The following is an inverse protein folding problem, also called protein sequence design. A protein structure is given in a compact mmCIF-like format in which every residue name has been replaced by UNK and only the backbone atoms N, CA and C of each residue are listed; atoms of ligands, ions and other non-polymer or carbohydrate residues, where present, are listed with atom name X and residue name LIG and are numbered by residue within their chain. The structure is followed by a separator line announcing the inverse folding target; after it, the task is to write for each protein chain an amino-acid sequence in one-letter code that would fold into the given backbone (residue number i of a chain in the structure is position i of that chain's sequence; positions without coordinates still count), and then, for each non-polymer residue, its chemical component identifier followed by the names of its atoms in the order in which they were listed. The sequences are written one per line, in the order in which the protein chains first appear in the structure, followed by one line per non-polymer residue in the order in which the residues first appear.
data_IF_114492325477
#
_entry.id   IF_114492325477
#
_cell.length_a   1.000
_cell.length_b   1.000
_cell.length_c   1.000
_cell.angle_alpha   90.00
_cell.angle_beta   90.00
_cell.angle_gamma   90.00
#
_symmetry.space_group_name_H-M   'P 1'
#
loop_
_entity.id
_entity.type
_entity.pdbx_description
1 polymer ?
#
# COMPACT_ATOMS: atom_id res chain seq x y z
N UNK A 1 10.83 -18.07 -16.26
CA UNK A 1 12.36 -17.26 -16.35
C UNK A 1 12.27 -15.75 -15.69
N UNK A 2 11.85 -15.04 -14.51
CA UNK A 2 11.69 -13.68 -14.31
C UNK A 2 12.85 -13.23 -14.03
N UNK A 3 13.62 -12.23 -15.01
CA UNK A 3 14.95 -11.40 -15.28
C UNK A 3 15.01 -10.93 -13.61
N UNK A 4 16.44 -11.39 -13.36
CA UNK A 4 16.82 -10.41 -11.93
C UNK A 4 17.19 -9.20 -12.25
N UNK A 5 16.39 -8.63 -11.86
CA UNK A 5 17.05 -6.60 -12.76
C UNK A 5 16.31 -5.43 -12.28
N UNK A 6 14.97 -6.02 -11.60
CA UNK A 6 14.37 -4.44 -10.86
C UNK A 6 14.91 -3.43 -9.85
N UNK A 7 15.60 -2.39 -10.23
CA UNK A 7 16.10 -1.82 -9.25
C UNK A 7 16.03 -1.67 -7.91
N UNK A 8 14.27 -2.27 -7.48
CA UNK A 8 14.21 -2.43 -6.17
C UNK A 8 14.15 -3.56 -5.45
N UNK A 9 14.62 -4.87 -6.34
CA UNK A 9 15.09 -6.21 -5.97
C UNK A 9 16.78 -6.03 -5.61
N UNK A 10 17.66 -5.14 -6.59
CA UNK A 10 19.17 -4.38 -6.20
C UNK A 10 19.46 -3.89 -4.94
N UNK A 11 18.81 -2.77 -4.92
CA UNK A 11 18.61 -2.09 -3.71
C UNK A 11 18.23 -2.80 -2.80
N UNK A 12 16.99 -3.43 -2.19
CA UNK A 12 16.64 -5.20 -1.33
C UNK A 12 18.82 -5.61 -0.73
N UNK A 13 18.25 -6.12 -1.88
CA UNK A 13 19.82 -7.13 -2.04
C UNK A 13 21.23 -6.82 -1.84
N UNK A 14 21.39 -5.45 -2.63
CA UNK A 14 22.64 -4.43 -2.36
C UNK A 14 22.83 -4.04 -0.94
N UNK A 15 21.26 -3.28 -0.60
CA UNK A 15 21.13 -3.24 1.21
C UNK A 15 21.63 -4.09 1.93
N UNK A 16 21.42 -5.27 1.82
CA UNK A 16 21.18 -6.34 2.73
C UNK A 16 21.98 -7.41 2.77
N UNK A 17 23.64 -6.58 1.81
CA UNK A 17 25.00 -7.32 1.50
C UNK A 17 25.39 -7.78 3.10
N UNK A 18 24.99 -8.90 3.45
CA UNK A 18 25.12 -9.06 4.98
C UNK A 18 26.41 -10.17 4.88
N UNK A 19 27.29 -10.45 3.81
CA UNK A 19 28.20 -11.60 3.71
C UNK A 19 29.48 -11.00 5.24
N UNK A 20 29.25 -10.61 6.10
CA UNK A 20 30.25 -10.45 7.13
C UNK A 20 29.69 -10.15 8.52
N UNK A 21 28.19 -10.58 8.86
CA UNK A 21 27.78 -11.12 10.18
C UNK A 21 28.12 -9.74 10.83
N UNK A 22 27.84 -8.30 10.44
CA UNK A 22 27.78 -7.12 11.33
C UNK A 22 25.78 -6.85 10.99
N UNK A 23 25.08 -7.27 11.88
CA UNK A 23 24.02 -6.48 12.25
C UNK A 23 24.27 -5.00 11.72
N UNK A 24 23.63 -4.48 10.69
CA UNK A 24 23.68 -2.99 10.26
C UNK A 24 22.38 -2.40 11.65
N UNK A 25 22.27 -0.95 11.56
CA UNK A 25 21.66 -0.45 12.49
C UNK A 25 20.46 -0.33 11.61
N UNK A 26 19.60 -0.13 12.14
CA UNK A 26 17.94 0.47 11.80
C UNK A 26 18.18 1.54 10.78
N UNK A 27 19.05 2.64 11.30
CA UNK A 27 19.35 3.65 10.40
C UNK A 27 20.48 3.58 9.17
N UNK A 28 20.85 2.81 9.05
CA UNK A 28 21.72 2.11 8.05
C UNK A 28 21.23 1.24 7.03
N UNK A 29 20.24 0.32 7.34
CA UNK A 29 18.97 -0.02 6.50
C UNK A 29 18.13 0.84 5.70
N UNK A 30 17.62 2.01 6.54
CA UNK A 30 16.88 3.23 6.09
C UNK A 30 17.11 3.78 5.15
N UNK A 31 18.59 4.39 5.04
CA UNK A 31 19.34 4.92 4.54
C UNK A 31 20.13 4.01 3.09
N UNK A 32 20.26 2.93 3.52
CA UNK A 32 20.65 2.34 2.02
C UNK A 32 19.10 1.99 1.04
N UNK A 33 17.89 1.86 1.85
CA UNK A 33 16.83 1.61 1.17
C UNK A 33 16.36 2.75 0.47
N UNK A 34 16.95 4.17 1.15
CA UNK A 34 16.66 5.43 0.85
C UNK A 34 14.36 5.46 1.17
N UNK A 35 14.58 4.77 2.46
CA UNK A 35 13.43 4.86 2.97
C UNK A 35 13.12 5.52 4.00
N UNK A 36 14.22 6.70 4.42
CA UNK A 36 14.02 7.64 5.72
C UNK A 36 12.81 8.51 5.04
N UNK A 37 12.55 9.65 5.95
CA UNK A 37 11.84 10.57 5.85
C UNK A 37 13.05 11.89 5.54
N UNK A 38 12.43 12.35 4.74
CA UNK A 38 13.01 13.89 3.67
C UNK A 38 12.61 14.99 5.34
N UNK A 39 13.97 15.47 5.64
CA UNK A 39 13.92 16.75 6.26
C UNK A 39 12.83 17.84 5.99
N UNK A 40 13.07 18.20 4.95
CA UNK A 40 12.57 19.40 4.17
C UNK A 40 10.89 19.31 3.59
N UNK A 41 10.31 17.94 3.49
CA UNK A 41 9.39 17.20 3.02
C UNK A 41 8.27 18.77 3.69
N UNK A 42 7.63 19.31 2.88
CA UNK A 42 6.10 20.09 2.86
C UNK A 42 4.79 19.23 3.85
N UNK A 43 4.63 19.52 4.20
CA UNK A 43 2.65 19.28 5.08
C UNK A 43 1.89 19.83 4.03
N UNK A 44 0.43 19.22 3.23
CA UNK A 44 -0.49 19.68 2.70
C UNK A 44 -1.81 19.37 3.79
N UNK A 45 -2.80 20.30 3.86
CA UNK A 45 -3.82 20.47 4.42
C UNK A 45 -4.32 18.96 3.71
N UNK A 46 -5.07 18.28 5.11
CA UNK A 46 -6.00 17.32 5.00
C UNK A 46 -7.57 18.13 5.61
N UNK A 47 -8.52 17.18 6.00
CA UNK A 47 -9.45 17.85 6.60
C UNK A 47 -9.47 18.87 8.00
N UNK A 48 -10.17 20.03 7.98
CA UNK A 48 -10.11 20.74 9.22
C UNK A 48 -9.06 20.32 10.15
N UNK A 49 -8.17 21.32 10.58
CA UNK A 49 -7.35 20.43 11.81
C UNK A 49 -6.25 19.57 11.29
N UNK A 50 -6.01 19.35 10.09
CA UNK A 50 -5.39 17.52 10.15
C UNK A 50 -4.21 18.54 8.72
N UNK A 51 -3.00 18.16 9.24
CA UNK A 51 -1.98 18.72 8.57
C UNK A 51 -0.94 16.63 8.01
N UNK A 52 -0.89 16.74 6.91
CA UNK A 52 -0.45 15.48 6.21
C UNK A 52 0.94 15.50 5.68
N UNK A 53 1.89 14.91 5.96
CA UNK A 53 3.22 14.70 5.56
C UNK A 53 3.19 13.98 3.78
N UNK A 54 3.43 14.63 2.90
CA UNK A 54 3.50 13.87 1.68
C UNK A 54 4.63 14.18 1.20
N UNK A 55 4.72 13.34 -0.24
CA UNK A 55 5.87 13.59 -1.00
C UNK A 55 5.41 13.66 -2.58
N UNK A 56 5.91 14.25 -3.54
CA UNK A 56 5.40 14.22 -5.15
C UNK A 56 6.72 13.94 -5.67
N UNK A 57 6.46 13.32 -6.76
CA UNK A 57 7.63 13.01 -7.74
C UNK A 57 7.04 12.85 -8.83
N UNK A 58 7.68 13.00 -10.33
CA UNK A 58 7.15 13.04 -11.29
C UNK A 58 6.20 14.43 -11.90
N UNK A 59 6.03 14.21 -12.91
CA UNK A 59 4.94 14.50 -13.69
C UNK A 59 3.78 14.58 -14.82
N UNK A 60 2.42 14.86 -14.76
CA UNK A 60 1.48 13.79 -15.82
C UNK A 60 0.37 13.39 -15.43
N UNK A 61 -0.22 12.61 -15.71
CA UNK A 61 -1.38 11.91 -14.83
C UNK A 61 -0.55 11.82 -13.43
N UNK A 62 -2.05 11.75 -12.51
CA UNK A 62 -2.17 12.41 -11.12
C UNK A 62 -2.24 10.58 -10.32
N UNK A 63 -1.02 9.36 -9.73
CA UNK A 63 -1.51 8.56 -9.17
C UNK A 63 -0.89 8.76 -7.50
N UNK A 64 -2.17 8.86 -6.51
CA UNK A 64 -2.28 8.88 -5.52
C UNK A 64 -1.84 7.44 -4.72
N UNK A 65 -1.34 7.45 -4.00
CA UNK A 65 -0.86 6.29 -3.45
C UNK A 65 -1.59 6.28 -2.18
N UNK A 66 -2.38 5.40 -1.44
CA UNK A 66 -3.07 5.08 -0.26
C UNK A 66 -2.26 4.09 0.59
N UNK A 67 -1.54 4.77 1.72
CA UNK A 67 -0.80 3.58 2.56
C UNK A 67 -1.80 2.66 3.29
N UNK A 68 -1.50 1.43 3.34
CA UNK A 68 -1.75 0.51 5.05
C UNK A 68 -1.31 0.67 6.09
N UNK A 69 -1.53 0.32 6.59
CA UNK A 69 -1.41 0.22 8.09
C UNK A 69 0.31 0.04 8.36
N UNK A 70 1.00 -0.94 7.56
CA UNK A 70 2.33 -0.92 7.76
C UNK A 70 3.30 -0.54 6.56
N UNK A 71 2.29 0.53 5.97
CA UNK A 71 3.94 1.25 4.68
C UNK A 71 3.31 2.63 5.32
N UNK A 72 4.63 3.59 4.95
CA UNK A 72 4.88 5.19 5.15
C UNK A 72 4.98 5.49 3.49
N UNK A 73 4.78 6.51 3.88
CA UNK A 73 5.27 7.69 2.66
C UNK A 73 6.92 7.39 1.54
N UNK A 74 8.00 7.09 2.45
CA UNK A 74 9.13 6.71 1.73
C UNK A 74 9.32 5.55 1.57
N UNK A 75 8.29 4.72 1.68
CA UNK A 75 8.51 3.50 1.39
C UNK A 75 8.16 3.36 -0.39
N UNK A 76 6.86 3.77 -0.64
CA UNK A 76 7.07 3.65 -2.24
C UNK A 76 8.14 4.30 -2.96
N UNK A 77 8.74 4.96 -2.89
CA UNK A 77 9.77 5.90 -3.42
C UNK A 77 10.55 4.42 -4.04
N UNK A 78 10.74 3.29 -3.54
CA UNK A 78 10.91 2.33 -3.94
C UNK A 78 10.18 1.33 -5.25
N UNK A 79 8.76 2.05 -4.82
CA UNK A 79 8.01 0.96 -5.77
C UNK A 79 7.03 1.64 -6.47
N UNK A 80 6.97 2.82 -6.84
CA UNK A 80 7.16 3.64 -8.09
C UNK A 80 7.89 4.67 -8.98
N UNK A 81 9.71 4.20 -8.66
CA UNK A 81 10.32 5.10 -9.75
C UNK A 81 10.48 4.69 -11.10
N UNK A 82 10.01 4.00 -11.39
CA UNK A 82 9.64 4.03 -12.74
C UNK A 82 8.56 4.36 -13.35
N UNK A 83 7.05 4.49 -12.51
CA UNK A 83 5.92 4.52 -12.55
C UNK A 83 5.98 6.44 -12.58
N UNK A 84 6.76 7.07 -11.54
CA UNK A 84 7.68 8.84 -11.49
C UNK A 84 7.78 8.83 -12.94
N UNK A 85 8.53 8.02 -13.77
CA UNK A 85 8.59 8.78 -15.40
C UNK A 85 7.48 9.11 -16.24
N UNK A 86 6.38 9.00 -15.94
CA UNK A 86 5.64 9.44 -16.89
C UNK A 86 4.23 9.89 -16.45
N UNK A 87 4.26 10.09 -15.20
CA UNK A 87 3.26 10.34 -14.27
C UNK A 87 3.40 10.95 -12.69
N UNK A 88 2.53 11.89 -12.21
CA UNK A 88 2.78 12.43 -11.07
C UNK A 88 2.54 12.04 -9.50
N UNK A 89 3.41 10.79 -9.31
CA UNK A 89 2.96 10.13 -8.08
C UNK A 89 3.20 10.58 -6.60
N UNK A 90 1.84 11.05 -6.10
CA UNK A 90 2.08 11.63 -4.73
C UNK A 90 1.56 10.64 -4.04
N UNK A 91 1.90 10.28 -3.11
CA UNK A 91 2.52 9.56 -1.54
C UNK A 91 2.29 10.14 -0.61
N UNK A 92 1.42 9.83 0.43
CA UNK A 92 1.16 10.66 2.15
C UNK A 92 1.10 9.68 2.78
N UNK A 93 1.55 10.12 4.14
CA UNK A 93 0.93 9.34 5.37
C UNK A 93 -0.39 9.48 5.93
N UNK A 94 -1.25 8.42 6.08
CA UNK A 94 -2.37 8.35 6.95
C UNK A 94 -2.53 9.83 8.14
N UNK A 95 -3.26 10.16 8.59
CA UNK A 95 -3.38 10.59 9.83
C UNK A 95 -3.65 9.62 11.03
N UNK A 96 -2.77 10.00 11.39
CA UNK A 96 -2.65 9.06 13.03
C UNK A 96 -1.41 8.16 12.73
N UNK A 97 -0.47 7.98 11.57
CA UNK A 97 0.52 7.33 10.87
C UNK A 97 1.85 8.29 10.79
N UNK A 98 2.80 7.59 10.72
CA UNK A 98 3.85 8.41 10.47
C UNK A 98 4.35 9.75 10.63
N UNK A 99 4.54 11.00 9.98
CA UNK A 99 5.01 12.39 9.86
C UNK A 99 3.29 12.79 9.54
N UNK A 100 2.64 12.39 9.48
CA UNK A 100 1.09 13.37 10.08
C UNK A 100 0.66 13.46 11.01
N UNK A 101 -0.46 14.52 10.94
CA UNK A 101 -1.11 14.72 12.23
C UNK A 101 -1.44 13.20 12.98
N UNK A 102 -1.07 13.24 14.33
CA UNK A 102 -1.72 12.34 15.31
C UNK A 102 -2.61 12.85 16.47
N UNK A 103 -3.76 13.19 16.07
CA UNK A 103 -5.09 13.55 16.95
C UNK A 103 -5.15 12.27 18.04
N UNK A 104 -5.70 13.33 18.88
CA UNK A 104 -6.15 12.64 20.56
C UNK A 104 -6.97 11.16 20.02
N UNK A 105 -8.43 11.47 19.09
CA UNK A 105 -9.00 10.35 18.56
C UNK A 105 -8.51 9.42 17.03
N UNK A 106 -7.97 8.68 17.31
CA UNK A 106 -7.99 8.04 15.72
C UNK A 106 -9.14 8.22 15.15
N UNK A 107 -8.95 8.80 13.10
CA UNK A 107 -9.68 8.64 12.42
C UNK A 107 -10.52 7.89 12.37
N UNK A 108 -11.82 7.74 11.57
CA UNK A 108 -12.77 6.94 11.04
C UNK A 108 -12.20 6.72 9.73
N UNK A 109 -13.00 5.65 9.04
CA UNK A 109 -12.72 5.68 7.56
C UNK A 109 -13.05 6.91 6.87
N UNK A 110 -14.41 7.23 7.64
CA UNK A 110 -14.80 8.84 6.53
C UNK A 110 -13.88 10.23 7.09
N UNK A 111 -13.47 9.85 8.12
CA UNK A 111 -12.35 11.64 8.11
C UNK A 111 -11.14 10.93 7.22
N UNK A 112 -10.77 9.90 7.09
CA UNK A 112 -9.65 9.99 5.68
C UNK A 112 -10.04 9.84 4.44
N UNK A 113 -11.63 9.47 4.66
CA UNK A 113 -11.87 9.97 2.62
C UNK A 113 -11.79 11.28 2.91
N UNK A 114 -11.99 12.51 4.26
CA UNK A 114 -12.21 13.58 4.16
C UNK A 114 -10.98 14.10 3.96
N UNK A 115 -9.73 13.41 4.50
CA UNK A 115 -8.36 13.98 4.25
C UNK A 115 -7.72 13.31 3.17
N UNK A 116 -7.89 12.53 2.44
CA UNK A 116 -8.00 12.15 0.76
C UNK A 116 -8.20 13.94 0.21
N UNK A 117 -9.85 13.81 0.00
CA UNK A 117 -10.08 15.00 -0.52
C UNK A 117 -9.64 16.34 -0.03
N UNK A 118 -9.08 16.69 0.98
CA UNK A 118 -8.90 17.74 1.09
C UNK A 118 -7.07 17.90 1.11
N UNK A 119 -6.54 16.87 0.69
CA UNK A 119 -5.21 16.70 0.22
C UNK A 119 -5.15 16.90 -1.13
N UNK A 120 -6.18 16.51 -2.13
CA UNK A 120 -6.48 16.46 -3.14
C UNK A 120 -6.17 18.31 -3.38
N UNK A 121 -7.10 18.72 -2.69
CA UNK A 121 -7.43 20.30 -2.63
C UNK A 121 -6.51 21.35 -2.89
N UNK A 122 -5.84 20.81 -1.74
CA UNK A 122 -4.15 21.39 -0.93
C UNK A 122 -3.15 21.78 -2.36
N UNK A 123 -3.20 20.33 -3.12
CA UNK A 123 -2.65 20.13 -3.99
C UNK A 123 -2.72 20.57 -5.54
N UNK A 124 -4.05 21.01 -5.57
CA UNK A 124 -4.43 21.52 -6.56
C UNK A 124 -5.14 20.67 -7.70
N UNK A 125 -5.57 19.36 -7.31
CA UNK A 125 -5.55 18.13 -8.32
C UNK A 125 -6.98 17.68 -8.46
N UNK A 126 -7.88 17.68 -9.60
CA UNK A 126 -8.76 17.35 -9.83
C UNK A 126 -9.32 16.40 -9.77
N UNK A 127 -8.57 15.55 -10.17
CA UNK A 127 -8.47 14.25 -10.31
C UNK A 127 -7.49 13.10 -10.21
N UNK A 128 -7.51 11.76 -9.61
CA UNK A 128 -6.48 11.41 -9.65
C UNK A 128 -6.81 9.83 -9.71
N UNK A 129 -5.57 9.19 -9.77
CA UNK A 129 -5.49 7.09 -9.82
C UNK A 129 -5.36 6.58 -8.90
N UNK A 130 -6.09 6.32 -7.66
CA UNK A 130 -5.87 5.81 -6.77
C UNK A 130 -5.05 4.14 -6.56
N UNK A 131 -4.02 4.56 -6.38
CA UNK A 131 -3.25 3.03 -5.85
C UNK A 131 -3.06 2.96 -4.64
N UNK A 132 -3.62 1.24 -4.15
CA UNK A 132 -4.29 1.09 -2.81
C UNK A 132 -3.49 0.15 -2.64
N UNK A 133 -3.61 -0.48 -1.52
CA UNK A 133 -2.66 -1.84 -1.14
C UNK A 133 -4.17 -2.87 0.32
N UNK A 134 -3.82 -3.88 -0.27
CA UNK A 134 -4.39 -4.36 1.23
C UNK A 134 -5.67 -3.77 1.63
N UNK A 135 -5.49 -3.61 2.90
CA UNK A 135 -6.79 -2.41 3.53
C UNK A 135 -7.07 -1.51 3.17
N UNK A 136 -6.11 -0.87 3.03
CA UNK A 136 -6.62 0.78 2.35
C UNK A 136 -7.55 0.80 0.81
N UNK A 137 -7.26 -0.77 0.48
CA UNK A 137 -8.42 -0.58 -0.75
C UNK A 137 -9.76 -0.54 -0.30
N UNK A 138 -10.71 -0.11 1.04
CA UNK A 138 -11.44 0.17 2.06
C UNK A 138 -11.75 1.51 1.17
N UNK A 139 -10.36 2.28 1.68
CA UNK A 139 -10.69 3.76 1.41
C UNK A 139 -10.40 4.56 0.11
N UNK A 140 -10.06 3.72 -0.77
CA UNK A 140 -10.19 3.55 -2.22
C UNK A 140 -11.64 3.15 -2.57
N UNK A 141 -11.95 2.74 -2.50
CA UNK A 141 -13.70 2.12 -2.35
C UNK A 141 -14.77 3.47 -1.78
N UNK A 142 -14.28 3.77 -0.78
CA UNK A 142 -15.00 5.04 -0.34
C UNK A 142 -14.68 6.17 -0.71
N UNK A 143 -13.71 6.54 -1.07
CA UNK A 143 -13.33 7.98 -1.95
C UNK A 143 -14.04 7.77 -2.97
N UNK A 144 -14.06 6.52 -3.55
CA UNK A 144 -15.08 6.58 -5.07
C UNK A 144 -16.05 6.91 -4.70
N UNK A 145 -16.65 6.01 -3.61
CA UNK A 145 -18.25 6.15 -4.05
C UNK A 145 -18.69 7.38 -3.59
N UNK A 146 -18.10 8.25 -2.65
CA UNK A 146 -18.31 9.53 -1.95
C UNK A 146 -18.03 10.26 -3.18
N UNK A 147 -16.96 10.67 -3.54
CA UNK A 147 -16.26 11.56 -4.50
C UNK A 147 -15.77 10.62 -5.74
N UNK A 148 -16.96 10.16 -6.39
CA UNK A 148 -17.02 9.86 -8.25
C UNK A 148 -16.38 10.50 -8.68
N UNK A 149 -16.33 12.10 -8.90
CA UNK A 149 -15.68 13.10 -9.40
C UNK A 149 -14.13 13.13 -9.32
N UNK A 150 -13.74 12.79 -8.36
CA UNK A 150 -11.88 12.86 -7.84
C UNK A 150 -11.65 11.61 -8.46
N UNK A 151 -12.13 10.71 -9.21
CA UNK A 151 -11.68 9.60 -9.46
C UNK A 151 -11.55 9.57 -10.51
N UNK A 152 -10.31 8.78 -11.16
CA UNK A 152 -10.15 8.65 -12.88
C UNK A 152 -9.80 7.24 -12.52
N UNK A 153 -9.52 6.34 -12.46
CA UNK A 153 -9.59 4.83 -11.99
C UNK A 153 -8.69 4.86 -10.22
N UNK A 154 -8.58 3.02 -10.07
CA UNK A 154 -8.51 2.78 -9.26
C UNK A 154 -7.41 1.50 -9.37
N UNK A 155 -6.58 1.34 -8.97
CA UNK A 155 -5.60 0.25 -9.00
C UNK A 155 -5.84 -0.59 -7.28
N UNK A 156 -6.29 -1.63 -7.51
CA UNK A 156 -6.13 -2.65 -5.89
C UNK A 156 -5.30 -3.85 -5.95
N UNK A 157 -4.24 -3.46 -5.18
CA UNK A 157 -3.26 -4.28 -5.04
C UNK A 157 -3.37 -5.51 -3.61
N UNK A 158 -3.58 -6.67 -3.72
CA UNK A 158 -4.27 -7.41 -2.09
C UNK A 158 -5.20 -7.14 -1.48
N UNK A 159 -5.95 -6.88 -2.32
CA UNK A 159 -7.54 -6.33 -2.00
C UNK A 159 -8.33 -6.93 -0.60
N UNK A 160 -8.82 -5.93 0.49
CA UNK A 160 -8.99 -6.93 1.47
C UNK A 160 -10.97 -6.69 1.29
N UNK A 161 -11.51 -6.25 0.19
CA UNK A 161 -12.79 -6.15 -0.36
C UNK A 161 -13.79 -7.48 -1.23
N UNK A 162 -14.96 -7.64 -0.78
CA UNK A 162 -16.05 -8.23 -0.74
C UNK A 162 -15.80 -9.42 0.46
N UNK A 163 -17.20 -10.43 0.10
CA UNK A 163 -17.46 -10.77 1.32
C UNK A 163 -16.53 -11.87 1.61
N UNK A 164 -15.21 -12.47 0.65
CA UNK A 164 -14.37 -13.34 1.15
C UNK A 164 -13.41 -12.85 1.67
N UNK A 165 -12.55 -11.58 0.88
CA UNK A 165 -11.64 -10.76 1.32
C UNK A 165 -11.71 -10.38 2.70
N UNK A 166 -12.88 -9.52 3.25
CA UNK A 166 -12.96 -9.37 4.37
C UNK A 166 -13.61 -9.90 5.53
N UNK A 167 -14.22 -11.09 5.07
CA UNK A 167 -13.98 -12.10 6.51
C UNK A 167 -12.59 -12.94 6.93
N UNK A 168 -11.97 -12.96 5.75
CA UNK A 168 -10.50 -13.67 6.19
C UNK A 168 -9.57 -12.29 6.99
N UNK A 169 -9.55 -11.37 5.99
CA UNK A 169 -8.83 -10.38 6.19
C UNK A 169 -9.07 -9.83 7.65
N UNK A 170 -10.34 -10.35 8.16
CA UNK A 170 -10.58 -9.46 10.10
C UNK A 170 -10.38 -10.40 10.50
N UNK A 171 -10.29 -12.03 10.41
CA UNK A 171 -9.54 -12.96 11.33
C UNK A 171 -8.21 -12.82 11.58
N UNK A 172 -7.30 -12.81 10.48
CA UNK A 172 -6.29 -12.55 9.97
C UNK A 172 -5.64 -10.91 11.14
N UNK A 173 -6.11 -10.06 10.55
CA UNK A 173 -6.19 -8.89 11.53
C UNK A 173 -6.56 -8.82 13.17
N UNK A 174 -7.50 -9.30 13.71
CA UNK A 174 -7.38 -10.34 14.83
C UNK A 174 -5.99 -10.55 15.00
N UNK A 175 -5.86 -11.68 14.83
CA UNK A 175 -4.71 -12.44 14.65
C UNK A 175 -3.10 -11.47 15.08
N UNK A 176 -3.27 -10.65 13.90
CA UNK A 176 -2.11 -9.66 14.20
C UNK A 176 -2.41 -8.87 15.30
N UNK A 177 -3.71 -8.07 15.25
CA UNK A 177 -3.30 -7.25 16.78
C UNK A 177 -3.51 -8.23 18.17
N UNK A 178 -3.95 -9.44 18.26
CA UNK A 178 -3.67 -9.89 19.38
C UNK A 178 -1.72 -10.28 19.68
N UNK A 179 -1.25 -10.72 18.39
CA UNK A 179 0.28 -10.76 18.26
C UNK A 179 1.16 -9.25 18.92
N UNK A 180 0.55 -8.47 18.24
CA UNK A 180 1.17 -6.85 18.58
C UNK A 180 0.85 -7.07 19.91
N UNK A 181 -0.25 -6.67 20.60
CA UNK A 181 -0.84 -6.60 21.61
C UNK A 181 0.42 -7.53 23.01
N UNK A 182 0.00 -8.38 22.87
CA UNK A 182 0.62 -9.76 23.54
C UNK A 182 2.09 -9.34 23.58
N UNK A 183 2.95 -8.84 22.20
CA UNK A 183 3.97 -9.71 21.93
C UNK A 183 4.97 -8.63 21.14
N UNK A 184 4.26 -7.65 20.87
CA UNK A 184 5.06 -6.21 20.32
C UNK A 184 5.48 -6.82 19.05
N UNK A 185 5.83 -5.55 18.08
CA UNK A 185 5.69 -5.25 16.86
C UNK A 185 7.23 -6.41 16.14
N UNK A 186 8.01 -7.08 16.85
CA UNK A 186 8.87 -7.98 15.86
C UNK A 186 7.89 -9.31 16.05
N UNK A 187 7.60 -9.74 16.67
CA UNK A 187 6.59 -10.39 16.93
C UNK A 187 5.53 -10.55 15.81
N UNK A 188 5.01 -9.26 16.10
CA UNK A 188 3.71 -9.15 15.03
C UNK A 188 4.70 -9.14 13.13
N UNK A 189 5.74 -8.88 12.94
CA UNK A 189 6.57 -8.74 11.94
C UNK A 189 6.83 -10.34 11.53
N UNK A 190 7.78 -10.65 12.45
CA UNK A 190 7.17 -12.45 12.16
C UNK A 190 6.43 -13.22 11.70
N UNK A 191 5.04 -12.38 11.94
CA UNK A 191 3.72 -13.21 12.27
C UNK A 191 3.34 -12.92 10.28
N UNK A 192 3.46 -11.83 10.05
CA UNK A 192 2.94 -10.81 9.11
C UNK A 192 4.01 -11.32 7.86
N UNK A 193 5.55 -11.67 7.91
CA UNK A 193 6.23 -11.69 6.75
C UNK A 193 5.60 -12.95 6.15
N UNK A 194 5.35 -14.31 6.32
CA UNK A 194 5.02 -15.20 5.33
C UNK A 194 3.38 -15.22 5.18
N UNK A 195 3.13 -13.97 4.81
CA UNK A 195 1.54 -13.85 5.21
C UNK A 195 1.47 -13.26 3.91
N UNK A 196 3.03 -11.73 3.77
CA UNK A 196 2.36 -10.79 3.03
C UNK A 196 3.85 -11.27 1.49
N UNK A 197 4.80 -11.49 1.64
CA UNK A 197 5.73 -12.14 0.71
C UNK A 197 5.51 -13.47 0.03
N UNK A 198 5.90 -13.70 -1.21
CA UNK A 198 5.60 -14.86 -2.20
C UNK A 198 6.92 -15.54 -1.39
N UNK A 199 6.63 -16.99 -1.48
CA UNK A 199 7.30 -18.52 -1.61
C UNK A 199 8.88 -17.76 -2.01
N UNK A 200 9.08 -17.49 -3.08
CA UNK A 200 10.37 -17.48 -4.23
C UNK A 200 10.90 -16.59 -3.31
N UNK A 201 10.43 -14.83 -3.26
CA UNK A 201 11.12 -13.56 -2.75
C UNK A 201 11.61 -14.11 -1.02
N UNK A 202 10.79 -15.04 -0.29
CA UNK A 202 11.53 -15.39 0.97
C UNK A 202 12.58 -15.93 0.84
N UNK A 203 12.51 -17.27 -0.06
CA UNK A 203 13.87 -18.03 -0.15
C UNK A 203 14.84 -17.21 -0.40
N UNK A 204 14.86 -16.06 -1.90
CA UNK A 204 15.74 -15.33 -2.38
C UNK A 204 16.41 -14.79 -1.14
N UNK A 205 15.57 -13.82 -0.47
CA UNK A 205 15.53 -12.51 0.98
C UNK A 205 16.36 -13.67 2.03
N UNK A 206 15.63 -14.84 2.05
CA UNK A 206 16.19 -15.59 3.13
C UNK A 206 16.46 -14.88 4.44
N UNK A 207 16.97 -15.22 5.35
CA UNK A 207 17.74 -14.63 6.41
C UNK A 207 18.24 -13.06 7.14
N UNK A 208 18.82 -12.73 6.18
CA UNK A 208 19.44 -11.10 6.03
C UNK A 208 18.33 -10.57 5.46
N UNK A 209 17.21 -11.19 4.44
CA UNK A 209 16.40 -9.81 4.29
C UNK A 209 15.40 -10.05 5.27
N UNK A 210 14.64 -10.50 5.79
CA UNK A 210 13.99 -10.88 6.82
C UNK A 210 14.58 -10.08 7.90
N UNK A 211 15.53 -10.46 8.21
CA UNK A 211 16.39 -9.46 9.42
C UNK A 211 16.18 -7.71 8.89
N UNK A 212 16.82 -7.59 7.82
CA UNK A 212 16.55 -5.95 7.18
C UNK A 212 15.49 -5.30 7.48
N UNK A 213 14.65 -5.95 6.79
CA UNK A 213 13.17 -5.51 6.61
C UNK A 213 12.39 -5.57 8.19
N UNK A 214 12.75 -6.07 8.35
CA UNK A 214 12.41 -6.03 10.24
C UNK A 214 12.89 -4.45 10.92
N UNK A 215 14.09 -4.40 10.70
CA UNK A 215 14.73 -3.28 11.46
C UNK A 215 13.83 -2.17 10.62
N UNK A 216 13.30 -2.26 9.55
CA UNK A 216 12.88 -0.71 8.90
C UNK A 216 11.35 -0.66 8.98
N UNK A 217 10.95 -1.88 9.22
CA UNK A 217 9.02 -2.27 9.72
C UNK A 217 9.69 -1.00 11.28
N UNK A 218 10.24 -1.86 11.86
CA UNK A 218 10.31 -1.08 13.55
C UNK A 218 10.72 0.02 14.00
N UNK A 219 11.48 0.65 12.88
CA UNK A 219 11.66 1.95 12.18
C UNK A 219 10.97 3.05 12.07
N UNK A 220 10.07 2.57 11.27
CA UNK A 220 8.83 3.40 10.09
C UNK A 220 7.91 3.57 10.99
N UNK A 221 7.50 2.64 12.12
CA UNK A 221 5.81 2.40 12.16
C UNK A 221 6.13 2.35 13.86
N UNK A 222 5.26 2.94 14.77
CA UNK A 222 4.86 2.96 16.03
C UNK A 222 3.77 1.73 16.70
N UNK A 223 4.47 0.79 17.70
CA UNK A 223 3.49 0.51 18.32
C UNK A 223 1.76 0.90 18.20
N UNK A 224 1.44 1.63 18.90
CA UNK A 224 0.22 2.52 18.83
C UNK A 224 -0.32 2.65 17.66
N UNK A 225 0.42 3.50 16.19
CA UNK A 225 -0.14 3.37 15.16
C UNK A 225 -0.76 2.12 14.61
N UNK A 226 -0.20 1.09 14.15
CA UNK A 226 -0.47 0.18 14.42
C UNK A 226 -1.76 -0.73 14.70
N UNK A 227 -1.36 -0.17 16.71
CA UNK A 227 -3.04 -1.15 17.15
C UNK A 227 -4.17 -0.29 16.85
N UNK A 228 -3.93 1.03 16.53
CA UNK A 228 -5.11 2.06 16.13
C UNK A 228 -5.62 1.55 14.45
N UNK A 229 -4.57 1.64 13.66
CA UNK A 229 -4.61 1.09 12.35
C UNK A 229 -5.45 -0.51 11.88
N UNK A 230 -5.06 -1.74 12.66
CA UNK A 230 -5.50 -2.89 12.97
C UNK A 230 -7.30 -2.63 14.06
N UNK A 231 -7.03 -1.93 14.82
CA UNK A 231 -8.53 -1.63 15.09
C UNK A 231 -9.50 -1.37 14.34
N UNK A 232 -9.25 0.08 13.46
CA UNK A 232 -9.92 0.64 12.53
C UNK A 232 -10.29 -0.52 11.28
N UNK A 233 -8.94 -1.27 10.65
CA UNK A 233 -9.62 -2.29 9.88
C UNK A 233 -10.94 -3.23 10.48
N UNK A 234 -11.10 -3.49 11.67
CA UNK A 234 -12.10 -4.22 12.07
C UNK A 234 -13.39 -3.50 11.97
N UNK A 235 -13.56 -2.58 11.65
CA UNK A 235 -14.56 -1.66 11.27
C UNK A 235 -15.48 -1.63 10.48
N UNK A 236 -14.07 -1.72 8.51
CA UNK A 236 -14.73 -1.86 7.38
C UNK A 236 -15.96 -2.33 6.90
N UNK A 237 -16.50 -1.78 5.93
CA UNK A 237 -18.05 -2.22 5.11
C UNK A 237 -17.44 -3.47 4.29
N UNK A 238 -18.38 -4.76 4.66
CA UNK A 238 -18.43 -5.85 4.01
C UNK A 238 -18.56 -6.10 2.84
N UNK A 239 -20.02 -5.44 2.57
CA UNK A 239 -20.87 -5.45 1.31
C UNK A 239 -20.35 -5.23 0.17
N UNK A 240 -20.84 -6.65 -1.15
CA UNK A 240 -20.08 -6.11 -2.33
C UNK A 240 -21.28 -5.30 -2.88
N UNK A 241 -22.44 -5.35 -2.48
CA UNK A 241 -23.18 -4.36 -3.34
C UNK A 241 -22.64 -3.49 -3.80
N UNK A 242 -22.25 -2.44 -3.08
CA UNK A 242 -21.20 -0.77 -2.94
C UNK A 242 -20.62 -1.39 -4.45
N UNK A 243 -19.88 -1.81 -4.60
CA UNK A 243 -18.67 -2.16 -5.63
C UNK A 243 -19.74 -1.61 -6.77
N UNK A 244 -20.82 -2.50 -7.30
CA UNK A 244 -21.47 -2.06 -8.74
C UNK A 244 -21.67 -0.91 -8.46
N UNK A 245 -21.65 0.17 -7.72
CA UNK A 245 -21.62 1.98 -7.92
C UNK A 245 -20.41 2.33 -8.43
N UNK A 246 -19.78 2.07 -8.10
CA UNK A 246 -18.30 2.40 -8.91
C UNK A 246 -18.12 2.58 -9.84
N UNK A 247 -18.12 3.44 -11.02
CA UNK A 247 -17.82 3.67 -12.49
C UNK A 247 -16.37 4.01 -12.96
N UNK A 248 -15.47 3.93 -11.88
CA UNK A 248 -14.32 4.19 -12.54
C UNK A 248 -13.41 3.13 -13.07
N UNK A 249 -12.87 3.02 -13.83
CA UNK A 249 -11.98 1.86 -14.05
C UNK A 249 -11.48 1.76 -13.32
N UNK A 250 -11.32 0.30 -13.11
CA UNK A 250 -10.80 -0.48 -11.39
C UNK A 250 -9.85 -1.40 -12.34
N UNK A 251 -8.57 -1.76 -11.58
CA UNK A 251 -7.54 -2.99 -11.96
C UNK A 251 -7.70 -3.66 -10.61
N UNK A 252 -7.47 -4.98 -10.39
CA UNK A 252 -7.52 -5.64 -9.52
C UNK A 252 -6.41 -6.79 -9.45
N UNK A 253 -5.47 -6.69 -8.55
CA UNK A 253 -3.58 -7.10 -8.94
C UNK A 253 -3.68 -7.81 -7.91
N UNK A 254 -3.10 -8.95 -7.58
CA UNK A 254 -3.01 -10.26 -6.79
C UNK A 254 -2.01 -11.17 -7.31
N UNK A 255 -0.93 -11.53 -6.74
CA UNK A 255 -0.39 -12.53 -6.49
C UNK A 255 -0.95 -13.97 -6.49
N UNK A 256 -0.27 -15.05 -7.59
CA UNK A 256 -0.95 -16.01 -7.56
C UNK A 256 -0.28 -17.04 -6.17
N UNK A 257 0.32 -16.24 -5.30
CA UNK A 257 1.19 -17.32 -4.10
C UNK A 257 -0.12 -16.32 -2.90
N UNK A 258 -0.91 -15.27 -3.08
CA UNK A 258 -1.35 -14.79 -2.04
C UNK A 258 -2.34 -15.48 -1.18
N UNK A 259 -1.86 -15.89 0.12
CA UNK A 259 -2.27 -16.94 1.18
C UNK A 259 -3.68 -15.86 1.41
N UNK A 260 -3.37 -14.58 1.35
CA UNK A 260 -4.83 -13.42 2.06
C UNK A 260 -5.88 -13.81 1.24
N UNK A 261 -5.92 -13.93 -0.13
CA UNK A 261 -6.59 -13.87 -1.35
C UNK A 261 -6.33 -13.91 -2.17
N UNK A 262 -7.34 -15.60 -2.88
CA UNK A 262 -6.94 -16.45 -3.60
C UNK A 262 -7.17 -15.65 -5.62
N UNK A 263 -6.49 -16.08 -6.29
CA UNK A 263 -6.57 -15.64 -7.51
C UNK A 263 -8.06 -15.70 -8.29
N UNK A 264 -8.80 -16.84 -7.66
CA UNK A 264 -10.56 -17.30 -7.74
C UNK A 264 -11.31 -16.08 -6.89
N UNK A 265 -10.37 -14.99 -6.12
CA UNK A 265 -11.02 -14.32 -4.98
C UNK A 265 -10.83 -13.04 -6.04
N UNK A 266 -9.79 -12.68 -6.44
CA UNK A 266 -9.64 -11.43 -7.60
C UNK A 266 -10.55 -11.89 -8.60
N UNK A 267 -10.56 -12.78 -9.35
CA UNK A 267 -11.72 -12.68 -10.31
C UNK A 267 -13.31 -12.27 -10.06
N UNK A 268 -13.66 -13.09 -8.64
CA UNK A 268 -14.73 -12.82 -8.28
C UNK A 268 -15.31 -11.17 -7.90
N UNK A 269 -14.18 -10.80 -7.05
CA UNK A 269 -14.27 -8.89 -7.05
C UNK A 269 -13.95 -7.95 -8.03
N UNK A 270 -13.22 -8.24 -9.00
CA UNK A 270 -13.40 -7.45 -10.31
C UNK A 270 -14.46 -7.37 -10.86
N UNK A 271 -15.19 -8.75 -11.14
CA UNK A 271 -16.86 -9.27 -11.81
C UNK A 271 -17.88 -8.12 -10.66
N UNK A 272 -17.27 -8.09 -9.49
CA UNK A 272 -18.34 -6.77 -8.55
C UNK A 272 -18.32 -5.13 -9.66
N UNK A 273 -17.40 -4.66 -10.03
CA UNK A 273 -17.01 -3.40 -10.58
C UNK A 273 -18.02 -3.40 -12.41
N UNK A 274 -18.38 -2.69 -12.22
CA UNK A 274 -18.97 -2.22 -13.71
C UNK A 274 -17.43 -2.34 -14.57
N UNK A 275 -16.67 -1.94 -14.49
CA UNK A 275 -15.39 -1.47 -15.26
C UNK A 275 -14.22 -2.28 -14.61
N UNK A 276 -14.36 -3.06 -14.02
CA UNK A 276 -13.50 -3.69 -13.14
C UNK A 276 -12.84 -4.84 -14.72
N UNK A 277 -11.77 -5.12 -14.04
CA UNK A 277 -10.59 -6.22 -14.64
C UNK A 277 -9.62 -6.93 -13.52
N UNK A 278 -8.73 -7.90 -13.47
CA UNK A 278 -8.08 -8.31 -12.52
C UNK A 278 -6.47 -8.83 -13.23
N UNK A 279 -5.79 -8.61 -12.56
CA UNK A 279 -4.63 -9.63 -13.30
C UNK A 279 -4.09 -10.32 -12.38
N UNK A 280 -2.85 -11.29 -12.55
CA UNK A 280 -2.38 -12.39 -11.41
C UNK A 280 -1.00 -12.29 -12.05
N UNK A 281 -0.40 -11.56 -10.34
CA UNK A 281 1.23 -11.92 -10.85
C UNK A 281 1.81 -13.19 -10.37
N UNK A 282 2.55 -13.74 -11.45
CA UNK A 282 3.02 -15.30 -10.69
C UNK A 282 4.21 -15.01 -10.02
N UNK A 283 4.56 -15.60 -9.06
CA UNK A 283 5.47 -16.03 -7.58
C UNK A 283 5.48 -14.96 -6.87
N UNK A 284 4.45 -13.44 -7.31
CA UNK A 284 4.41 -12.78 -5.87
C UNK A 284 3.21 -13.00 -4.67
N UNK A 285 3.39 -12.78 -3.70
CA UNK A 285 2.24 -12.93 -2.39
C UNK A 285 1.34 -11.92 -2.02
N UNK A 286 0.90 -11.36 -1.22
CA UNK A 286 -0.07 -10.62 -1.06
C UNK A 286 -0.42 -8.93 -1.32
N UNK A 287 1.08 -8.76 -1.04
CA UNK A 287 1.43 -7.52 -2.15
C UNK A 287 2.40 -7.56 -3.28
N UNK A 288 2.21 -7.48 -4.52
CA UNK A 288 2.78 -7.89 -5.23
C UNK A 288 3.80 -7.09 -5.97
N UNK A 289 3.94 -5.81 -5.21
CA UNK A 289 4.52 -4.98 -5.69
C UNK A 289 5.98 -5.41 -4.97
N UNK A 290 6.13 -5.80 -3.56
CA UNK A 290 7.06 -6.02 -2.65
C UNK A 290 8.14 -7.45 -4.03
N UNK A 291 7.27 -7.90 -4.44
CA UNK A 291 7.71 -9.23 -5.14
C UNK A 291 8.28 -9.08 -6.13
N UNK A 292 7.99 -8.17 -7.05
CA UNK A 292 8.19 -7.63 -8.56
C UNK A 292 7.47 -6.29 -8.97
N UNK A 293 8.67 -5.21 -8.22
CA UNK A 293 8.39 -3.99 -8.26
C UNK A 293 8.09 -3.41 -9.49
N UNK A 294 9.00 -3.98 -10.74
CA UNK A 294 8.65 -3.06 -12.13
C UNK A 294 7.83 -3.89 -12.74
N UNK A 295 7.65 -5.61 -12.46
CA UNK A 295 6.13 -5.86 -12.95
C UNK A 295 4.81 -5.14 -13.07
N UNK A 296 4.97 -4.92 -11.55
CA UNK A 296 3.42 -4.18 -10.82
C UNK A 296 3.59 -2.89 -11.69
N UNK A 297 4.95 -2.22 -11.40
CA UNK A 297 4.71 -0.93 -12.07
C UNK A 297 4.66 -0.68 -13.63
N UNK A 298 5.10 -1.48 -14.49
CA UNK A 298 4.67 -1.08 -15.86
C UNK A 298 2.99 -1.52 -16.30
N UNK A 299 2.31 -2.77 -15.20
CA UNK A 299 1.27 -2.71 -15.12
C UNK A 299 0.01 -1.64 -15.00
N UNK A 300 0.50 -1.26 -13.65
CA UNK A 300 -0.11 -0.07 -13.51
C UNK A 300 -0.09 1.25 -14.38
N UNK A 301 1.24 1.06 -14.74
CA UNK A 301 1.09 2.27 -16.24
C UNK A 301 0.22 2.30 -17.45
N UNK A 302 0.34 0.80 -17.73
CA UNK A 302 -0.72 0.22 -18.96
C UNK A 302 -1.79 0.64 -19.05
N UNK A 303 -2.36 0.38 -17.45
CA UNK A 303 -3.64 0.63 -17.10
C UNK A 303 -4.22 2.01 -17.02
N UNK A 304 -3.25 2.63 -16.64
CA UNK A 304 -3.54 4.23 -16.63
C UNK A 304 -3.76 4.81 -18.14
N UNK A 305 -2.47 4.15 -19.56
CA UNK A 305 -2.35 4.75 -20.49
C UNK A 305 -3.69 4.26 -21.02
N UNK A 306 -4.30 2.84 -20.88
CA UNK A 306 -5.40 2.36 -21.66
C UNK A 306 -6.86 3.45 -21.07
N UNK A 307 -6.89 3.99 -19.72
CA UNK A 307 -8.12 4.74 -19.38
C UNK A 307 -7.89 6.03 -20.07
N UNK A 308 -6.80 6.59 -19.91
CA UNK A 308 -6.34 7.94 -20.89
C UNK A 308 -6.58 8.05 -22.19
N UNK A 309 -6.40 6.96 -22.69
CA UNK A 309 -6.78 6.45 -24.05
C UNK A 309 -8.49 6.68 -24.68
N UNK A 310 -8.93 6.25 -23.81
CA UNK A 310 -10.78 6.20 -23.97
C UNK A 310 -11.08 7.31 -23.08
N UNK A 311 -10.93 8.31 -22.50
CA UNK A 311 -11.24 9.75 -22.21
C UNK A 311 -11.34 10.66 -23.14
#
# INVERSE_FOLDING_TARGET
MSSPGSPAYFLLLNALNWDKGDLMSAGEVLERLEVAYREDAVRARGREGVELYYESTGAGPVVLTLNNFFMTTPTWRVFTDELSVGHRVVSYDLCGHGRSSHPEKYPTWDEHVEDVVGLLDALEIDQAYLLSTSISTVLARDVALKHPDRVKGIVLAGPALGPRGMRRHRLVQRAWLLTLEQHGMAALYAHLYPEVFGAEMIEELGTPGFLGLRESFLALSTKEDLVNGLKLALTGETSADVLARIEAPTLVVIGDDDVLLSPSGAKELAEKFPNGRYEIMPGAGHLPFLDDAAGFQALVAKFIDEVETRA
#
